data_IF_418133472169
#
_entry.id   IF_418133472169
#
_cell.length_a   1.000
_cell.length_b   1.000
_cell.length_c   1.000
_cell.angle_alpha   90.00
_cell.angle_beta   90.00
_cell.angle_gamma   90.00
#
_symmetry.space_group_name_H-M   'P 1'
#
loop_
_entity.id
_entity.type
_entity.pdbx_description
1 polymer ?
#
# COMPACT_ATOMS: atom_id res chain seq x y z
N UNK A 1 -10.29 12.52 -12.11
CA UNK A 1 -10.39 14.06 -10.95
C UNK A 1 -9.99 13.45 -9.51
N UNK A 2 -8.39 14.21 -8.91
CA UNK A 2 -8.35 13.46 -8.31
C UNK A 2 -9.24 14.24 -6.73
N UNK A 3 -9.99 13.34 -5.93
CA UNK A 3 -11.37 14.22 -4.52
C UNK A 3 -10.19 15.37 -3.88
N UNK A 4 -10.60 16.23 -3.89
CA UNK A 4 -9.86 17.25 -3.08
C UNK A 4 -10.58 17.38 -1.61
N UNK A 5 -11.54 16.47 -1.33
CA UNK A 5 -11.73 16.13 0.24
C UNK A 5 -10.77 15.19 0.50
N UNK A 6 -10.57 14.05 -0.28
CA UNK A 6 -9.85 13.02 -0.18
C UNK A 6 -8.25 13.26 0.15
N UNK A 7 -7.44 14.59 -0.69
CA UNK A 7 -6.25 14.94 -0.40
C UNK A 7 -5.96 15.13 1.06
N UNK A 8 -6.89 16.26 1.68
CA UNK A 8 -7.35 16.81 2.64
C UNK A 8 -7.65 15.96 3.83
N UNK A 9 -8.01 15.01 3.65
CA UNK A 9 -8.31 13.58 4.71
C UNK A 9 -7.13 12.91 4.68
N UNK A 10 -6.07 12.64 3.35
CA UNK A 10 -5.33 11.52 3.66
C UNK A 10 -4.08 12.38 4.09
N UNK A 11 -3.81 13.85 3.76
CA UNK A 11 -2.90 14.34 4.92
C UNK A 11 -2.73 14.60 6.11
N UNK A 12 -3.87 14.94 6.60
CA UNK A 12 -4.18 14.71 8.10
C UNK A 12 -4.47 13.44 8.51
N UNK A 13 -4.33 12.13 8.39
CA UNK A 13 -3.90 10.99 9.04
C UNK A 13 -3.23 10.11 8.39
N UNK A 14 -2.04 10.88 7.55
CA UNK A 14 -1.02 10.01 6.81
C UNK A 14 -0.45 9.82 8.09
N UNK A 15 -0.10 10.16 9.37
CA UNK A 15 0.87 9.35 10.17
C UNK A 15 0.46 8.41 10.78
N UNK A 16 -1.20 8.34 10.80
CA UNK A 16 -1.97 7.17 11.28
C UNK A 16 -1.70 6.12 10.29
N UNK A 17 -2.14 6.29 9.00
CA UNK A 17 -1.88 4.90 8.25
C UNK A 17 0.05 4.78 8.26
N UNK A 18 0.56 5.47 8.15
CA UNK A 18 2.25 5.04 8.06
C UNK A 18 2.62 4.49 9.76
N UNK A 19 2.05 4.76 10.62
CA UNK A 19 2.00 3.77 11.75
C UNK A 19 1.36 2.40 11.80
N UNK A 20 0.24 2.41 10.76
CA UNK A 20 -0.20 1.07 10.87
C UNK A 20 0.06 0.18 10.41
N UNK A 21 1.10 0.77 8.72
CA UNK A 21 1.84 -0.03 7.68
C UNK A 21 2.87 -0.60 8.78
N UNK A 22 3.59 -0.10 9.43
CA UNK A 22 4.44 -0.20 10.39
C UNK A 22 4.12 -1.63 11.32
N UNK A 23 3.27 -1.41 12.26
CA UNK A 23 2.70 -2.37 13.03
C UNK A 23 2.00 -3.59 12.18
N UNK A 24 1.51 -3.73 10.84
CA UNK A 24 0.73 -4.57 10.41
C UNK A 24 1.59 -5.18 9.53
N UNK A 25 2.29 -4.40 8.54
CA UNK A 25 3.73 -5.15 7.62
C UNK A 25 5.15 -5.43 8.05
N UNK A 26 5.76 -3.94 8.53
CA UNK A 26 7.25 -4.43 8.83
C UNK A 26 7.07 -5.00 9.78
N UNK A 27 6.63 -5.05 10.76
CA UNK A 27 7.30 -6.18 11.75
C UNK A 27 7.06 -7.53 11.10
N UNK A 28 6.65 -7.88 10.10
CA UNK A 28 6.29 -8.93 8.99
C UNK A 28 7.33 -9.21 7.94
N UNK A 29 7.79 -8.29 7.49
CA UNK A 29 8.43 -7.63 6.52
C UNK A 29 9.93 -8.25 6.86
N UNK A 30 10.34 -9.05 5.11
CA UNK A 30 11.56 -9.75 4.74
C UNK A 30 13.00 -8.68 5.05
N UNK A 31 12.16 -7.61 4.71
CA UNK A 31 13.71 -6.19 4.69
C UNK A 31 13.51 -5.50 6.22
N UNK A 32 12.67 -5.91 7.24
CA UNK A 32 12.50 -5.20 7.98
C UNK A 32 13.33 -5.67 9.33
N UNK A 33 14.56 -5.40 9.79
CA UNK A 33 15.58 -6.02 10.79
C UNK A 33 15.50 -5.82 11.80
N UNK A 34 15.70 -7.25 12.55
CA UNK A 34 16.10 -6.99 14.33
C UNK A 34 16.55 -5.57 14.84
N UNK A 35 17.20 -4.81 14.02
CA UNK A 35 17.28 -3.50 14.17
C UNK A 35 16.46 -2.45 14.27
N UNK A 36 15.15 -2.33 13.34
CA UNK A 36 14.04 -1.90 14.08
C UNK A 36 14.12 -1.12 12.82
N UNK A 37 14.96 -1.51 11.77
CA UNK A 37 15.12 -0.53 10.39
C UNK A 37 14.90 -1.07 9.43
N UNK A 38 14.33 -0.51 8.18
CA UNK A 38 13.98 -1.17 7.01
C UNK A 38 14.82 -0.83 6.18
N UNK A 39 15.53 -1.85 5.46
CA UNK A 39 16.70 -2.76 4.78
C UNK A 39 16.22 -2.28 3.22
N UNK A 40 15.18 -2.15 2.90
CA UNK A 40 14.77 -2.28 1.56
C UNK A 40 16.00 -2.06 0.35
N UNK A 41 15.98 -2.96 -0.91
CA UNK A 41 17.18 -2.52 -1.67
C UNK A 41 17.05 -1.32 -2.68
N UNK A 42 15.62 -0.74 -2.48
CA UNK A 42 15.01 0.62 -3.20
C UNK A 42 16.46 1.79 -2.86
N UNK A 43 17.20 2.04 -3.73
CA UNK A 43 18.40 3.62 -3.99
C UNK A 43 17.71 4.40 -3.37
N UNK A 44 16.44 4.67 -3.43
CA UNK A 44 16.08 5.83 -2.88
C UNK A 44 15.44 5.28 -1.06
N UNK A 45 15.55 4.48 -0.71
CA UNK A 45 15.30 3.81 0.67
C UNK A 45 13.34 3.68 0.86
N UNK A 46 12.99 4.03 -0.18
CA UNK A 46 11.46 4.15 0.25
C UNK A 46 10.68 2.76 -0.35
N UNK A 47 10.28 2.53 0.88
CA UNK A 47 9.34 1.54 0.54
C UNK A 47 8.02 1.49 -0.18
N UNK A 48 7.94 0.57 -1.56
CA UNK A 48 6.88 0.53 -2.15
C UNK A 48 5.52 0.70 -1.65
N UNK A 49 5.21 -0.03 -0.40
CA UNK A 49 3.86 0.35 0.22
C UNK A 49 4.40 1.97 0.61
N UNK A 50 4.81 2.61 1.21
CA UNK A 50 4.79 3.77 1.85
C UNK A 50 4.86 4.53 0.79
N UNK A 51 5.52 4.88 -0.02
CA UNK A 51 5.38 5.61 -1.55
C UNK A 51 3.87 5.19 -2.36
N UNK A 52 3.43 4.16 -2.22
CA UNK A 52 2.00 4.36 -2.82
C UNK A 52 1.12 4.57 -1.84
N UNK A 53 1.45 4.61 -0.71
CA UNK A 53 0.15 4.79 0.67
C UNK A 53 -1.00 5.36 0.27
N UNK A 54 -1.05 6.45 -0.13
CA UNK A 54 -1.89 7.57 -0.94
C UNK A 54 -2.89 6.77 -1.71
N UNK A 55 -2.62 6.00 -3.02
CA UNK A 55 -3.16 5.46 -3.92
C UNK A 55 -4.08 4.44 -3.10
N UNK A 56 -3.49 3.59 -2.64
CA UNK A 56 -4.18 2.04 -1.82
C UNK A 56 -4.91 2.55 -0.77
N UNK A 57 -4.96 3.86 0.04
CA UNK A 57 -6.02 4.29 1.04
C UNK A 57 -7.14 4.89 -0.36
N UNK A 58 -6.85 5.47 -1.03
CA UNK A 58 -8.15 5.95 -2.00
C UNK A 58 -8.75 4.89 -2.51
N UNK A 59 -8.41 3.28 -3.00
CA UNK A 59 -8.90 1.98 -3.31
C UNK A 59 -9.48 1.46 -2.59
N UNK A 60 -9.09 1.44 -1.26
CA UNK A 60 -9.29 0.30 -0.01
C UNK A 60 -10.97 1.34 0.30
N UNK A 61 -10.68 2.75 0.29
CA UNK A 61 -12.18 3.44 0.47
C UNK A 61 -12.97 3.52 -0.83
N UNK A 62 -12.58 3.20 -1.51
CA UNK A 62 -13.59 3.02 -3.16
C UNK A 62 -13.94 1.77 -3.19
N UNK A 63 -13.11 0.61 -3.03
CA UNK A 63 -13.56 -0.82 -3.68
C UNK A 63 -14.07 -1.87 -2.49
N UNK A 64 -14.34 -1.25 -0.92
CA UNK A 64 -15.41 -2.23 0.63
C UNK A 64 -15.41 -3.38 -0.29
N UNK A 65 -14.87 -4.05 -1.01
CA UNK A 65 -14.97 -5.81 -0.86
C UNK A 65 -14.80 -6.66 0.04
N UNK A 66 -15.39 -7.77 0.09
CA UNK A 66 -14.68 -8.62 1.24
C UNK A 66 -13.75 -9.62 0.32
N UNK A 67 -13.42 -9.51 -0.78
CA UNK A 67 -12.54 -10.44 -1.53
C UNK A 67 -11.64 -9.21 -1.70
N UNK A 68 -10.15 -10.20 -1.75
CA UNK A 68 -8.81 -9.73 -2.28
C UNK A 68 -8.84 -9.23 -3.95
N UNK A 69 -9.57 -9.55 -4.65
CA UNK A 69 -9.34 -9.86 -6.63
C UNK A 69 -9.88 -8.09 -6.84
N UNK A 70 -11.03 -7.82 -6.18
CA UNK A 70 -11.13 -5.96 -6.41
C UNK A 70 -10.12 -4.88 -6.07
N UNK A 71 -9.28 -5.07 -4.94
CA UNK A 71 -8.29 -4.40 -4.79
C UNK A 71 -7.30 -4.29 -5.72
N UNK A 72 -6.99 -6.02 -6.19
CA UNK A 72 -5.91 -6.28 -7.05
C UNK A 72 -5.93 -5.43 -8.38
N UNK A 73 -7.17 -5.62 -8.80
CA UNK A 73 -7.99 -4.80 -10.17
C UNK A 73 -7.57 -3.30 -10.31
N UNK A 74 -7.64 -2.86 -8.76
CA UNK A 74 -7.62 -1.57 -8.84
C UNK A 74 -6.56 -0.68 -8.71
N UNK A 75 -5.62 -1.75 -7.73
CA UNK A 75 -4.20 -1.56 -7.87
C UNK A 75 -3.35 -1.52 -9.47
N UNK A 76 -3.89 -2.49 -10.10
CA UNK A 76 -3.32 -2.53 -11.59
C UNK A 76 -3.57 -1.56 -12.14
N UNK A 77 -4.36 -0.70 -11.94
CA UNK A 77 -5.26 0.33 -13.26
C UNK A 77 -4.42 1.54 -12.42
N UNK A 78 -4.22 1.54 -11.11
CA UNK A 78 -4.01 2.93 -10.17
C UNK A 78 -2.51 3.20 -10.73
N UNK A 79 -1.73 1.70 -9.69
CA UNK A 79 -0.47 2.16 -9.09
C UNK A 79 0.07 1.07 -10.35
N UNK A 80 -0.15 -0.21 -10.62
CA UNK A 80 0.70 -0.97 -11.08
C UNK A 80 1.35 -0.35 -12.68
N UNK A 81 0.29 0.49 -13.82
CA UNK A 81 0.66 1.07 -14.57
C UNK A 81 1.55 2.21 -14.43
N UNK A 82 1.76 2.94 -13.33
CA UNK A 82 2.64 3.73 -13.28
C UNK A 82 3.96 3.16 -12.50
N UNK A 83 4.35 1.83 -12.84
CA UNK A 83 5.75 1.28 -12.18
C UNK A 83 6.77 0.92 -13.10
N UNK A 84 7.72 1.01 -13.08
CA UNK A 84 8.71 0.50 -14.06
C UNK A 84 8.72 -0.52 -14.55
N UNK A 85 8.85 -1.70 -13.19
CA UNK A 85 8.39 -2.94 -13.17
C UNK A 85 7.47 -3.58 -14.19
N UNK A 86 6.27 -2.80 -14.32
CA UNK A 86 5.31 -3.10 -15.17
C UNK A 86 5.75 -2.98 -16.86
N UNK A 87 5.87 -4.02 -17.43
CA UNK A 87 6.07 -4.09 -19.02
C UNK A 87 4.85 -3.40 -19.84
N UNK A 88 4.86 -3.00 -20.88
CA UNK A 88 3.81 -2.72 -21.86
C UNK A 88 2.42 -3.28 -22.22
N UNK A 89 2.73 -4.66 -22.14
CA UNK A 89 1.85 -6.20 -21.96
C UNK A 89 1.06 -6.12 -20.83
N UNK A 90 1.49 -5.46 -19.78
CA UNK A 90 0.84 -5.61 -18.13
C UNK A 90 1.45 -6.60 -17.70
N UNK A 91 2.25 -7.54 -18.02
CA UNK A 91 3.38 -8.23 -17.41
C UNK A 91 4.40 -7.81 -16.19
N UNK A 92 4.57 -8.17 -15.31
CA UNK A 92 5.64 -8.07 -14.23
C UNK A 92 6.66 -8.70 -13.90
N UNK A 93 7.51 -9.21 -14.06
CA UNK A 93 8.51 -10.38 -13.13
C UNK A 93 8.52 -10.02 -11.94
N UNK A 94 8.48 -9.34 -11.47
CA UNK A 94 8.64 -8.52 -9.53
C UNK A 94 7.45 -9.67 -9.04
N UNK A 95 6.08 -8.99 -9.50
CA UNK A 95 5.01 -9.98 -9.60
C UNK A 95 4.68 -11.48 -9.63
N UNK A 96 5.62 -11.90 -10.37
CA UNK A 96 5.32 -13.07 -10.93
C UNK A 96 6.34 -13.86 -10.15
N UNK A 97 7.13 -13.86 -9.90
CA UNK A 97 8.24 -13.97 -8.51
C UNK A 97 7.70 -13.50 -7.32
N UNK A 98 6.78 -13.24 -6.94
CA UNK A 98 6.01 -12.93 -5.69
C UNK A 98 7.37 -11.76 -5.10
N UNK A 99 8.24 -11.22 -6.09
CA UNK A 99 9.28 -9.83 -4.91
C UNK A 99 8.46 -8.81 -4.93
N UNK A 100 7.65 -8.73 -5.25
CA UNK A 100 6.42 -7.20 -5.39
C UNK A 100 6.11 -6.70 -3.67
N UNK A 101 6.63 -6.46 -2.80
CA UNK A 101 6.40 -6.09 -1.38
C UNK A 101 4.95 -5.56 -1.20
N UNK A 102 4.40 -4.68 -2.24
CA UNK A 102 3.15 -4.25 -2.08
C UNK A 102 2.12 -5.30 -2.31
N UNK A 103 2.51 -6.20 -3.85
CA UNK A 103 1.61 -7.06 -3.68
C UNK A 103 1.57 -8.39 -2.99
N UNK A 104 2.65 -8.53 -2.67
CA UNK A 104 3.00 -9.64 -1.62
C UNK A 104 2.15 -9.43 -0.42
N UNK A 105 1.91 -7.92 0.01
CA UNK A 105 1.75 -7.59 1.69
C UNK A 105 0.18 -6.78 1.52
N UNK A 106 -0.07 -6.80 0.28
CA UNK A 106 -1.28 -6.17 0.02
C UNK A 106 -2.76 -6.79 1.08
N UNK A 107 -2.72 -8.00 1.51
CA UNK A 107 -3.95 -8.26 2.53
C UNK A 107 -3.71 -7.26 3.79
N UNK A 108 -2.53 -7.24 4.26
CA UNK A 108 -2.08 -6.72 5.68
C UNK A 108 -1.97 -5.38 5.50
N UNK A 109 -1.69 -4.74 4.46
CA UNK A 109 -1.81 -3.29 3.82
C UNK A 109 -3.27 -2.49 4.30
N UNK A 110 -4.44 -3.74 3.26
CA UNK A 110 -5.88 -3.33 3.59
C UNK A 110 -6.25 -3.65 5.15
N UNK A 111 -5.88 -4.74 5.98
CA UNK A 111 -6.21 -4.52 7.08
C UNK A 111 -5.80 -3.48 7.98
N UNK A 112 -4.37 -2.83 7.66
CA UNK A 112 -3.79 -1.64 8.34
C UNK A 112 -4.49 -0.57 7.75
N UNK A 113 -5.04 0.01 6.95
CA UNK A 113 -5.72 0.96 6.28
C UNK A 113 -7.05 0.84 7.03
N UNK A 114 -7.96 -0.56 7.36
CA UNK A 114 -9.14 -0.55 7.55
C UNK A 114 -9.35 -0.08 9.35
N UNK A 115 -8.18 -0.20 10.01
CA UNK A 115 -7.59 0.10 11.03
C UNK A 115 -7.79 0.84 11.28
N UNK A 116 -7.29 1.70 10.80
CA UNK A 116 -7.16 3.36 10.54
C UNK A 116 -8.48 3.83 10.75
N UNK A 117 -9.35 3.57 9.37
CA UNK A 117 -10.37 3.86 8.93
C UNK A 117 -11.39 4.04 10.25
N UNK A 118 -11.53 2.87 10.57
CA UNK A 118 -12.49 2.36 11.75
C UNK A 118 -12.35 3.55 13.03
N UNK A 119 -10.54 3.79 13.51
CA UNK A 119 -10.25 4.52 14.28
C UNK A 119 -11.06 6.14 13.75
N UNK A 120 -10.82 6.28 12.79
CA UNK A 120 -10.99 7.53 12.64
C UNK A 120 -12.83 7.80 12.54
N UNK A 121 -13.68 6.63 12.46
CA UNK A 121 -14.90 7.04 12.07
C UNK A 121 -15.33 6.43 13.34
N UNK A 122 -14.96 6.55 14.54
CA UNK A 122 -15.31 6.18 15.88
C UNK A 122 -15.11 7.58 16.65
N UNK A 123 -14.16 8.44 16.08
CA UNK A 123 -13.54 9.72 16.86
C UNK A 123 -14.41 11.09 16.33
#
# INVERSE_FOLDING_TARGET
MRDPGFERHFEKYKPLYEKAVHDFVCVKCEDFGEDLLCHSKDPAHTCSIIRNLKPIVEIARAVKSSKLDPYIEELRREVCVHCENQKPDGTCPVRDDIECCLNRYLPLVLDAVEAVEKQINKA
#
